data_IF_656293493754
#
_entry.id   IF_656293493754
#
_cell.length_a   1.000
_cell.length_b   1.000
_cell.length_c   1.000
_cell.angle_alpha   90.00
_cell.angle_beta   90.00
_cell.angle_gamma   90.00
#
_symmetry.space_group_name_H-M   'P 1'
#
loop_
_entity.id
_entity.type
_entity.pdbx_description
1 polymer ?
#
# COMPACT_ATOMS: atom_id res chain seq x y z
N UNK A 1 26.53 -3.00 30.67
CA UNK A 1 25.57 -4.03 30.62
C UNK A 1 24.81 -3.19 29.52
N UNK A 2 24.50 -3.48 28.30
CA UNK A 2 23.73 -2.86 27.33
C UNK A 2 21.61 -3.12 27.94
N UNK A 3 20.91 -2.47 28.56
CA UNK A 3 19.74 -2.68 28.97
C UNK A 3 19.14 -2.89 27.90
N UNK A 4 18.93 -1.74 27.07
CA UNK A 4 18.26 -2.02 25.97
C UNK A 4 18.43 -2.85 24.79
N UNK A 5 19.77 -3.14 24.89
CA UNK A 5 20.11 -3.81 23.81
C UNK A 5 19.30 -5.68 24.09
N UNK A 6 19.21 -5.64 25.39
CA UNK A 6 18.93 -6.96 26.41
C UNK A 6 17.46 -7.33 25.86
N UNK A 7 16.75 -5.79 26.49
CA UNK A 7 15.14 -6.04 26.40
C UNK A 7 15.00 -6.41 25.06
N UNK A 8 15.69 -5.95 23.56
CA UNK A 8 15.39 -6.08 22.26
C UNK A 8 15.66 -7.43 22.01
N UNK A 9 16.82 -8.14 22.61
CA UNK A 9 17.10 -9.70 22.21
C UNK A 9 15.83 -10.96 22.93
N UNK A 10 15.45 -10.05 24.36
CA UNK A 10 14.65 -11.17 25.53
C UNK A 10 13.43 -11.12 24.72
N UNK A 11 12.53 -10.15 24.56
CA UNK A 11 11.28 -10.37 24.05
C UNK A 11 11.11 -9.82 22.63
N UNK A 12 10.81 -11.98 22.17
CA UNK A 12 10.46 -12.13 20.63
C UNK A 12 9.66 -11.75 19.82
N UNK A 13 8.62 -10.59 20.43
CA UNK A 13 7.10 -9.72 19.87
C UNK A 13 8.16 -8.84 19.19
N UNK A 14 9.08 -7.83 19.62
CA UNK A 14 9.99 -7.14 19.05
C UNK A 14 10.60 -7.42 17.64
N UNK A 15 10.72 -8.85 17.73
CA UNK A 15 11.76 -9.14 16.05
C UNK A 15 10.59 -10.07 15.20
N UNK A 16 9.31 -10.25 15.80
CA UNK A 16 8.12 -10.81 14.98
C UNK A 16 8.63 -12.25 15.26
N UNK A 17 9.09 -12.81 16.34
CA UNK A 17 9.45 -14.70 16.64
C UNK A 17 11.33 -14.55 16.00
N UNK A 18 11.54 -13.66 15.07
CA UNK A 18 12.97 -13.54 14.61
C UNK A 18 14.04 -14.23 15.67
N UNK A 19 14.62 -15.56 15.58
CA UNK A 19 15.49 -15.57 16.18
C UNK A 19 17.58 -14.82 16.12
N UNK A 20 17.20 -14.55 14.67
CA UNK A 20 18.36 -14.06 14.24
C UNK A 20 18.69 -12.21 14.45
N UNK A 21 17.54 -11.68 15.13
CA UNK A 21 17.55 -10.28 15.46
C UNK A 21 17.61 -9.47 14.25
N UNK A 22 17.06 -9.96 13.01
CA UNK A 22 17.08 -9.04 11.87
C UNK A 22 15.56 -8.60 11.91
N UNK A 23 14.98 -7.31 11.21
CA UNK A 23 13.48 -7.53 11.61
C UNK A 23 13.23 -7.54 9.97
N UNK A 24 13.20 -8.70 9.73
CA UNK A 24 12.71 -9.37 8.56
C UNK A 24 11.16 -8.74 8.26
N UNK A 25 11.05 -8.12 7.28
CA UNK A 25 9.50 -7.87 6.72
C UNK A 25 8.76 -9.52 6.40
N UNK A 26 7.38 -9.53 7.01
CA UNK A 26 6.61 -10.42 6.91
C UNK A 26 6.82 -11.18 5.55
N UNK A 27 7.08 -12.25 4.52
CA UNK A 27 6.47 -12.31 3.06
C UNK A 27 4.77 -11.52 3.06
N UNK A 28 5.41 -10.97 1.71
CA UNK A 28 4.00 -10.29 1.25
C UNK A 28 2.72 -11.13 0.90
N UNK A 29 1.58 -12.03 1.33
CA UNK A 29 1.10 -12.87 1.02
C UNK A 29 -0.26 -12.22 1.32
N UNK A 30 -0.82 -12.07 -0.08
CA UNK A 30 -2.36 -12.07 -0.17
C UNK A 30 -3.12 -13.01 -0.83
N UNK A 31 -4.03 -13.43 -0.12
CA UNK A 31 -5.19 -14.13 -0.74
C UNK A 31 -4.68 -15.66 -1.06
N UNK A 32 -3.51 -16.27 -0.13
CA UNK A 32 -2.57 -17.03 -0.41
C UNK A 32 -1.30 -17.48 -1.43
N UNK A 33 -1.37 -15.98 -2.02
CA UNK A 33 -0.50 -15.74 -3.24
C UNK A 33 0.72 -14.92 -2.87
N UNK A 34 2.15 -15.50 -3.24
CA UNK A 34 3.38 -14.56 -2.47
C UNK A 34 3.79 -13.71 -3.29
N UNK A 35 3.68 -12.74 -3.16
CA UNK A 35 3.66 -11.29 -3.59
C UNK A 35 5.40 -10.71 -3.14
N UNK A 36 6.10 -11.69 -2.69
CA UNK A 36 7.41 -11.02 -2.11
C UNK A 36 8.61 -11.28 -3.53
N UNK A 37 8.31 -11.69 -4.41
CA UNK A 37 9.37 -11.35 -5.80
C UNK A 37 9.10 -10.09 -6.39
N UNK A 38 9.93 -9.75 -6.90
CA UNK A 38 10.03 -8.39 -7.17
C UNK A 38 9.13 -8.12 -8.62
N UNK A 39 8.80 -9.10 -9.32
CA UNK A 39 7.74 -9.27 -10.22
C UNK A 39 5.86 -9.37 -9.45
N UNK A 40 5.89 -10.21 -8.49
CA UNK A 40 4.71 -10.04 -7.69
C UNK A 40 4.16 -8.54 -7.22
N UNK A 41 5.42 -7.57 -6.34
CA UNK A 41 5.39 -6.60 -5.88
C UNK A 41 5.40 -5.59 -7.58
N UNK A 42 5.37 -5.61 -8.28
CA UNK A 42 5.59 -4.99 -9.67
C UNK A 42 3.54 -5.06 -10.29
N UNK A 43 3.53 -6.59 -10.14
CA UNK A 43 2.18 -6.41 -10.72
C UNK A 43 1.07 -6.11 -9.61
N UNK A 44 1.38 -6.07 -8.46
CA UNK A 44 0.18 -5.93 -7.47
C UNK A 44 0.15 -4.28 -7.33
N UNK A 45 1.22 -3.32 -7.56
CA UNK A 45 1.13 -1.75 -7.94
C UNK A 45 0.33 -1.59 -8.89
N UNK A 46 0.78 -2.17 -10.16
CA UNK A 46 0.10 -1.93 -11.39
C UNK A 46 -1.79 -2.17 -11.18
N UNK A 47 -1.88 -3.64 -10.18
CA UNK A 47 -3.09 -4.17 -10.17
C UNK A 47 -4.22 -2.56 -9.94
N UNK A 48 -3.16 -2.09 -8.56
CA UNK A 48 -4.01 -1.42 -7.54
C UNK A 48 -3.94 0.33 -8.53
N UNK A 49 -2.73 0.43 -9.16
CA UNK A 49 -2.86 2.04 -10.15
C UNK A 49 -4.14 1.91 -11.18
N UNK A 50 -4.25 0.68 -11.40
CA UNK A 50 -5.15 0.40 -12.57
C UNK A 50 -6.75 0.68 -12.08
N UNK A 51 -7.15 -0.25 -11.05
CA UNK A 51 -8.57 -0.08 -10.42
C UNK A 51 -8.12 1.75 -10.19
N UNK A 52 -7.72 2.12 -9.34
CA UNK A 52 -7.72 3.55 -8.79
C UNK A 52 -8.09 4.77 -10.28
N UNK A 53 -7.24 3.94 -11.14
CA UNK A 53 -7.77 4.75 -12.36
C UNK A 53 -8.71 4.46 -13.24
N UNK A 54 -9.25 3.03 -12.87
CA UNK A 54 -10.81 3.22 -13.31
C UNK A 54 -11.97 3.37 -12.61
N UNK A 55 -11.92 3.26 -11.43
CA UNK A 55 -12.52 4.08 -10.28
C UNK A 55 -12.76 5.93 -10.52
N UNK A 56 -11.72 6.40 -10.64
CA UNK A 56 -11.45 7.60 -10.91
C UNK A 56 -12.12 7.84 -12.22
N UNK A 57 -11.86 7.41 -13.18
CA UNK A 57 -12.39 7.25 -15.13
C UNK A 57 -13.85 7.00 -14.47
N UNK A 58 -14.52 6.94 -13.55
CA UNK A 58 -15.73 6.13 -13.59
C UNK A 58 -16.67 7.92 -13.29
N UNK A 59 -16.05 7.63 -11.68
CA UNK A 59 -16.45 8.80 -10.90
C UNK A 59 -16.68 10.10 -12.17
N UNK A 60 -15.62 10.51 -12.43
CA UNK A 60 -15.46 11.74 -13.69
C UNK A 60 -16.16 11.79 -14.89
N UNK A 61 -17.22 10.32 -14.93
CA UNK A 61 -18.13 10.71 -16.18
C UNK A 61 -19.39 10.88 -15.38
N UNK A 62 -19.29 10.82 -14.39
CA UNK A 62 -20.46 10.95 -13.06
C UNK A 62 -21.27 12.29 -13.05
N UNK A 63 -22.14 12.20 -12.59
CA UNK A 63 -22.68 14.06 -12.21
C UNK A 63 -21.70 14.90 -11.46
N UNK A 64 -20.63 13.94 -10.59
CA UNK A 64 -19.62 14.79 -10.01
C UNK A 64 -18.64 15.48 -11.19
N UNK A 65 -17.90 14.71 -12.02
CA UNK A 65 -17.40 15.31 -12.78
C UNK A 65 -17.80 16.19 -14.06
N UNK A 66 -19.26 16.00 -14.12
CA UNK A 66 -20.14 17.49 -15.13
C UNK A 66 -20.41 18.54 -14.09
N UNK A 67 -20.68 18.27 -13.00
CA UNK A 67 -20.58 19.85 -12.20
C UNK A 67 -19.63 20.38 -12.00
N UNK A 68 -17.98 19.64 -12.17
CA UNK A 68 -16.95 20.25 -11.97
C UNK A 68 -16.26 20.95 -13.39
N UNK A 69 -16.70 20.55 -14.46
CA UNK A 69 -16.89 21.16 -15.61
C UNK A 69 -18.20 22.51 -15.89
N UNK A 70 -18.99 22.28 -15.28
CA UNK A 70 -19.87 23.30 -14.88
C UNK A 70 -19.45 24.78 -14.21
N UNK A 71 -18.33 24.06 -13.28
CA UNK A 71 -17.87 25.16 -12.62
C UNK A 71 -17.01 25.81 -13.04
N UNK A 72 -16.22 25.09 -13.65
CA UNK A 72 -14.80 25.40 -14.38
C UNK A 72 -15.33 26.75 -15.53
N UNK A 73 -16.45 26.22 -16.60
CA UNK A 73 -17.19 27.02 -17.79
C UNK A 73 -18.11 28.29 -16.80
N UNK A 74 -18.29 27.45 -15.76
CA UNK A 74 -18.73 29.22 -15.06
C UNK A 74 -18.04 30.22 -15.02
N UNK A 75 -16.94 30.38 -14.42
CA UNK A 75 -16.10 31.24 -13.94
C UNK A 75 -14.88 31.67 -15.76
N UNK A 76 -15.29 31.36 -16.68
CA UNK A 76 -15.00 32.06 -17.94
C UNK A 76 -15.53 33.10 -18.68
N UNK A 77 -17.02 32.73 -18.12
CA UNK A 77 -17.93 33.78 -18.71
C UNK A 77 -18.11 35.12 -18.02
#
# INVERSE_FOLDING_TARGET
QFVVEWVLTRFSWFTNDNASGVITSPPLIIAGVSFSSPQGRYLLTLALVVLLFWLARNLLRGELGRNWMAVRDMDTA
#
